data_IF_713459684360
#
_entry.id   IF_713459684360
#
_cell.length_a   1.000
_cell.length_b   1.000
_cell.length_c   1.000
_cell.angle_alpha   90.00
_cell.angle_beta   90.00
_cell.angle_gamma   90.00
#
_symmetry.space_group_name_H-M   'P 1'
#
loop_
_entity.id
_entity.type
_entity.pdbx_description
1 polymer ?
#
# COMPACT_ATOMS: atom_id res chain seq x y z
N UNK A 1 -6.69 7.15 4.85
CA UNK A 1 -6.84 5.91 3.58
C UNK A 1 -6.14 5.25 4.17
N UNK A 2 -6.49 4.23 4.42
CA UNK A 2 -5.64 3.13 4.74
C UNK A 2 -5.82 1.59 3.57
N UNK A 3 -3.93 1.36 3.34
CA UNK A 3 -4.13 0.28 2.22
C UNK A 3 -4.41 -1.24 3.31
N UNK A 4 -5.29 -1.98 2.34
CA UNK A 4 -5.31 -3.20 2.65
C UNK A 4 -4.24 -4.31 2.35
N UNK A 5 -3.52 -4.71 3.64
CA UNK A 5 -2.69 -5.96 3.60
C UNK A 5 -3.45 -7.57 3.03
N UNK A 6 -3.19 -8.79 2.49
CA UNK A 6 -3.68 -9.36 1.69
C UNK A 6 -2.67 -10.62 2.07
N UNK A 7 -2.66 -11.68 2.47
CA UNK A 7 -1.54 -12.96 2.11
C UNK A 7 -1.69 -13.63 1.00
N UNK A 8 -2.72 -13.72 0.24
CA UNK A 8 -2.88 -14.26 -1.16
C UNK A 8 -3.38 -13.78 -2.07
N UNK A 9 -3.45 -13.71 -3.22
CA UNK A 9 -4.12 -13.40 -4.29
C UNK A 9 -5.43 -13.44 -4.37
N UNK A 10 -6.16 -14.54 -3.60
CA UNK A 10 -7.30 -14.99 -3.87
C UNK A 10 -7.87 -13.90 -2.52
N UNK A 11 -7.83 -13.64 -1.42
CA UNK A 11 -8.16 -12.53 -0.44
C UNK A 11 -8.41 -11.48 -1.46
N UNK A 12 -7.60 -10.99 -2.76
CA UNK A 12 -8.01 -9.72 -3.56
C UNK A 12 -9.75 -9.73 -4.30
N UNK A 13 -9.89 -10.84 -4.94
CA UNK A 13 -11.03 -10.97 -5.43
C UNK A 13 -12.38 -10.41 -4.77
N UNK A 14 -12.98 -10.40 -3.61
CA UNK A 14 -13.82 -9.85 -2.62
C UNK A 14 -13.58 -8.59 -2.66
N UNK A 15 -12.16 -8.02 -2.73
CA UNK A 15 -12.36 -6.77 -2.36
C UNK A 15 -12.47 -5.53 -3.85
N UNK A 16 -12.17 -6.14 -5.12
CA UNK A 16 -12.40 -5.76 -5.50
C UNK A 16 -12.96 -5.68 -7.01
N UNK A 17 -13.89 -4.73 -7.71
CA UNK A 17 -14.97 -4.95 -8.16
C UNK A 17 -14.66 -5.20 -9.85
N UNK A 18 -12.85 -4.40 -10.11
CA UNK A 18 -12.55 -5.29 -11.28
C UNK A 18 -11.19 -5.60 -10.86
N UNK A 19 -10.47 -6.39 -11.39
CA UNK A 19 -9.35 -6.70 -11.89
C UNK A 19 -8.50 -6.43 -13.05
N UNK A 20 -8.11 -5.37 -13.58
CA UNK A 20 -7.80 -5.08 -14.58
C UNK A 20 -6.49 -6.08 -15.26
N UNK A 21 -6.39 -5.72 -16.71
CA UNK A 21 -4.89 -6.86 -17.16
C UNK A 21 -3.78 -6.37 -16.66
N UNK A 22 -3.11 -5.31 -16.66
CA UNK A 22 -2.44 -4.33 -15.95
C UNK A 22 -2.07 -4.62 -14.78
N UNK A 23 -2.88 -5.02 -13.84
CA UNK A 23 -2.99 -4.68 -12.50
C UNK A 23 -2.31 -6.51 -11.81
N UNK A 24 -3.23 -7.70 -12.90
CA UNK A 24 -2.46 -8.93 -13.38
C UNK A 24 -1.05 -8.85 -12.88
N UNK A 25 -0.70 -8.60 -14.37
CA UNK A 25 0.54 -8.30 -14.72
C UNK A 25 1.48 -8.02 -13.77
N UNK A 26 0.99 -6.64 -12.83
CA UNK A 26 2.13 -5.96 -11.64
C UNK A 26 2.38 -7.05 -10.55
N UNK A 27 0.98 -7.67 -10.37
CA UNK A 27 0.96 -9.11 -8.97
C UNK A 27 1.70 -9.60 -9.37
N UNK A 28 1.62 -10.14 -10.47
CA UNK A 28 2.44 -11.51 -10.84
C UNK A 28 4.15 -11.18 -10.53
N UNK A 29 4.69 -9.91 -11.32
CA UNK A 29 5.49 -9.68 -10.82
C UNK A 29 6.58 -9.12 -9.70
N UNK A 30 5.36 -8.41 -9.00
CA UNK A 30 6.24 -7.72 -7.63
C UNK A 30 5.11 -7.99 -6.33
N UNK A 31 4.42 -8.65 -6.76
CA UNK A 31 3.70 -9.47 -5.16
C UNK A 31 4.35 -10.71 -5.00
N UNK A 32 4.48 -11.07 -3.39
CA UNK A 32 4.67 -10.08 -2.16
C UNK A 32 5.52 -9.05 -2.74
N UNK A 33 5.47 -8.10 -1.96
CA UNK A 33 6.67 -7.30 -2.27
C UNK A 33 5.97 -5.67 -1.67
N UNK A 34 7.19 -4.81 -2.66
CA UNK A 34 7.22 -3.31 -2.03
C UNK A 34 6.48 -2.13 -2.41
N UNK A 35 4.89 -2.91 -3.61
CA UNK A 35 4.26 -2.30 -4.20
C UNK A 35 2.81 -2.06 -3.91
N UNK A 36 2.02 -1.11 -3.91
CA UNK A 36 0.41 -0.75 -3.47
C UNK A 36 -0.03 -0.69 -4.37
N UNK A 37 -1.49 -1.29 -5.41
CA UNK A 37 -1.93 -0.79 -6.40
C UNK A 37 -2.96 -0.78 -6.10
N UNK A 38 -3.87 0.47 -6.39
CA UNK A 38 -5.09 0.80 -6.25
C UNK A 38 -6.11 0.34 -7.08
N UNK A 39 -7.29 0.00 -6.75
CA UNK A 39 -8.55 -1.06 -7.76
C UNK A 39 -9.62 -0.08 -7.18
N UNK A 40 -10.46 -0.18 -8.53
CA UNK A 40 -11.94 0.10 -8.45
C UNK A 40 -12.11 -0.94 -6.91
N UNK A 41 -12.99 -0.18 -6.02
CA UNK A 41 -13.36 -1.12 -4.62
C UNK A 41 -14.62 -2.05 -4.72
N UNK A 42 -14.52 -2.96 -4.34
CA UNK A 42 -16.27 -3.76 -4.70
C UNK A 42 -17.13 -3.13 -3.43
N UNK A 43 -18.29 -3.82 -3.14
CA UNK A 43 -19.35 -3.14 -2.22
C UNK A 43 -18.99 -3.35 -0.95
N UNK A 44 -18.40 -4.78 -0.49
CA UNK A 44 -17.93 -4.90 0.43
C UNK A 44 -17.05 -4.21 1.60
N UNK A 45 -16.08 -3.68 0.56
CA UNK A 45 -15.43 -2.45 1.62
C UNK A 45 -15.88 -1.31 1.78
N UNK A 46 -15.77 -1.29 3.03
CA UNK A 46 -16.60 -0.03 3.62
C UNK A 46 -15.80 1.70 3.38
N UNK A 47 -16.77 2.26 3.52
CA UNK A 47 -16.19 3.65 2.68
C UNK A 47 -15.29 3.92 4.23
N UNK A 48 -15.51 4.13 5.00
CA UNK A 48 -14.70 4.38 6.72
C UNK A 48 -13.31 3.98 6.17
N UNK A 49 -12.98 2.55 5.80
CA UNK A 49 -11.65 2.39 5.16
C UNK A 49 -11.04 3.03 4.01
N UNK A 50 -11.86 3.72 2.94
CA UNK A 50 -11.17 4.26 1.46
C UNK A 50 -11.41 5.37 1.62
N UNK A 51 -11.90 5.96 3.09
CA UNK A 51 -11.47 7.61 2.82
C UNK A 51 -12.87 8.20 2.34
N UNK A 52 -13.63 7.54 1.54
CA UNK A 52 -14.75 7.90 0.91
C UNK A 52 -15.08 7.72 -0.50
N UNK A 53 -13.87 7.29 -0.99
CA UNK A 53 -13.34 6.68 -2.51
C UNK A 53 -14.22 5.70 -2.67
N UNK A 54 -14.45 5.28 -4.06
CA UNK A 54 -14.75 4.48 -4.79
C UNK A 54 -12.90 3.73 -5.10
N UNK A 55 -12.48 3.69 -4.43
CA UNK A 55 -10.99 2.82 -4.67
C UNK A 55 -10.51 2.38 -3.34
N UNK A 56 -9.87 1.28 -3.65
CA UNK A 56 -9.43 0.55 -3.00
C UNK A 56 -7.47 0.16 -2.54
N UNK A 57 -6.38 0.43 -2.09
CA UNK A 57 -5.72 0.35 -1.91
C UNK A 57 -5.10 -1.05 -1.40
N UNK A 58 -4.02 -1.82 -2.34
CA UNK A 58 -3.78 -3.02 -1.58
C UNK A 58 -2.57 -3.35 -2.10
N UNK A 59 -1.90 -4.11 -0.84
CA UNK A 59 -0.54 -4.48 -0.65
C UNK A 59 -0.54 -6.26 -0.07
N UNK A 60 0.49 -6.68 -0.71
CA UNK A 60 0.96 -8.54 -0.28
C UNK A 60 2.29 -7.58 0.11
N UNK A 61 2.13 -8.36 1.31
CA UNK A 61 3.75 -7.79 2.29
C UNK A 61 4.43 -9.20 1.67
N UNK A 62 5.88 -8.77 1.98
CA UNK A 62 6.73 -9.84 1.62
C UNK A 62 7.46 -10.57 3.06
N UNK A 63 7.43 -9.75 4.07
CA UNK A 63 7.64 -10.22 5.06
C UNK A 63 6.77 -11.46 5.72
N UNK A 64 7.71 -12.27 6.02
CA UNK A 64 6.59 -13.84 6.30
C UNK A 64 6.15 -13.30 7.71
N UNK A 65 6.36 -12.47 8.65
CA UNK A 65 5.22 -12.24 10.04
C UNK A 65 4.35 -12.02 9.61
N UNK A 66 4.28 -10.75 8.76
CA UNK A 66 3.26 -9.78 8.56
C UNK A 66 2.39 -10.42 8.03
N UNK A 67 2.73 -11.12 6.82
CA UNK A 67 2.41 -12.38 5.78
C UNK A 67 1.50 -13.80 6.83
N UNK A 68 2.31 -14.35 7.60
CA UNK A 68 1.39 -15.24 8.41
C UNK A 68 0.46 -14.50 9.42
N UNK A 69 0.45 -13.52 9.79
CA UNK A 69 -0.31 -12.73 10.94
C UNK A 69 -1.60 -12.66 9.82
N UNK A 70 -1.42 -12.04 8.68
CA UNK A 70 -2.42 -11.75 7.53
C UNK A 70 -3.17 -13.08 7.60
N UNK A 71 -2.60 -14.38 7.60
CA UNK A 71 -3.43 -15.23 6.97
C UNK A 71 -4.05 -16.38 8.33
N UNK A 72 -3.67 -15.61 8.93
CA UNK A 72 -3.92 -16.49 10.69
C UNK A 72 -5.40 -15.53 10.95
N UNK A 73 -5.35 -14.23 10.51
CA UNK A 73 -6.41 -13.43 11.01
C UNK A 73 -7.68 -13.46 10.25
N UNK A 74 -7.71 -14.56 9.13
CA UNK A 74 -8.75 -14.74 8.09
C UNK A 74 -9.30 -13.73 7.78
N UNK A 75 -8.99 -12.47 7.94
CA UNK A 75 -9.22 -11.57 6.75
C UNK A 75 -8.19 -10.33 6.88
N UNK A 76 -8.51 -9.44 5.46
CA UNK A 76 -7.49 -8.54 5.15
C UNK A 76 -7.61 -7.38 6.35
N UNK A 77 -6.31 -6.86 6.63
CA UNK A 77 -6.07 -5.93 7.90
C UNK A 77 -5.34 -4.27 7.07
N UNK A 78 -6.47 -3.18 7.08
CA UNK A 78 -6.40 -2.08 7.09
C UNK A 78 -5.29 -1.69 7.72
N UNK A 79 -3.96 -1.21 7.41
CA UNK A 79 -3.41 -0.89 8.17
C UNK A 79 -2.40 0.39 7.79
N UNK A 80 -1.68 1.55 8.56
CA UNK A 80 -1.08 2.10 8.10
C UNK A 80 0.25 2.22 8.83
N UNK A 81 1.41 3.01 8.76
CA UNK A 81 2.83 3.33 9.20
C UNK A 81 2.24 3.01 10.90
N UNK A 82 3.05 2.64 11.78
CA UNK A 82 3.43 2.28 13.48
C UNK A 82 3.79 4.10 13.31
N UNK A 83 3.62 4.93 13.55
CA UNK A 83 4.21 6.08 13.83
C UNK A 83 2.66 7.00 14.32
N UNK A 84 3.40 7.91 15.06
CA UNK A 84 2.68 9.48 15.05
C UNK A 84 2.37 10.33 13.96
N UNK A 85 1.87 10.73 13.47
CA UNK A 85 1.51 11.60 12.40
C UNK A 85 2.23 12.79 12.17
N UNK A 86 3.12 13.08 11.13
CA UNK A 86 4.13 13.66 10.84
C UNK A 86 5.18 13.55 11.38
N UNK A 87 5.43 12.09 11.91
CA UNK A 87 6.98 11.42 11.89
C UNK A 87 7.13 10.40 10.59
N UNK A 88 8.77 10.36 10.39
CA UNK A 88 8.81 9.32 9.79
C UNK A 88 8.40 7.95 9.77
N UNK A 89 8.29 7.38 8.98
CA UNK A 89 7.69 5.74 9.26
C UNK A 89 8.93 5.13 9.79
N UNK A 90 8.57 3.95 11.06
CA UNK A 90 9.47 3.43 11.55
C UNK A 90 10.31 2.10 11.20
N UNK A 91 11.27 1.46 10.81
CA UNK A 91 12.17 1.09 10.81
C UNK A 91 12.75 -0.35 11.55
N UNK A 92 12.53 0.13 12.91
CA UNK A 92 12.75 -0.99 14.13
C UNK A 92 11.53 -0.68 14.91
N UNK A 93 11.54 -1.60 16.12
CA UNK A 93 10.26 -1.95 16.82
C UNK A 93 10.85 -1.01 17.77
N UNK A 94 11.77 -0.77 18.72
CA UNK A 94 12.45 0.79 19.12
C UNK A 94 11.58 1.74 18.77
N UNK A 95 11.74 2.71 17.80
CA UNK A 95 10.52 3.25 16.76
C UNK A 95 9.57 3.42 16.80
N UNK A 96 8.93 2.14 17.03
CA UNK A 96 7.08 1.95 17.28
C UNK A 96 7.19 2.57 18.53
N UNK A 97 7.95 1.64 19.78
CA UNK A 97 7.99 2.20 21.11
C UNK A 97 8.13 3.40 21.44
N UNK A 98 8.73 4.52 20.95
CA UNK A 98 8.60 5.42 21.05
C UNK A 98 7.59 6.59 20.82
N UNK A 99 6.93 6.00 20.08
CA UNK A 99 5.96 6.99 19.44
C UNK A 99 3.93 5.62 19.71
N UNK A 100 4.16 4.73 20.09
CA UNK A 100 3.12 3.87 20.21
C UNK A 100 3.34 3.53 22.03
N UNK A 101 4.26 3.64 22.75
CA UNK A 101 3.97 3.32 23.93
C UNK A 101 2.71 3.51 24.99
N UNK A 102 1.84 2.33 25.50
CA UNK A 102 1.06 3.29 26.17
C UNK A 102 -0.55 3.10 25.49
N UNK A 103 -0.35 2.89 24.11
CA UNK A 103 -1.35 3.49 22.96
C UNK A 103 -1.83 2.31 21.94
N UNK A 104 -1.55 0.78 22.36
CA UNK A 104 -1.58 0.11 21.46
C UNK A 104 -0.80 -0.90 22.36
N UNK A 105 -1.33 -2.08 22.53
CA UNK A 105 -1.40 -3.24 22.93
C UNK A 105 -0.58 -4.53 22.78
N UNK A 106 0.14 -4.17 21.83
CA UNK A 106 1.55 -5.15 21.84
C UNK A 106 2.24 -5.24 20.29
N UNK A 107 3.27 -5.00 20.40
CA UNK A 107 4.11 -4.87 19.12
C UNK A 107 4.56 -5.91 18.87
N UNK A 108 4.85 -6.50 17.80
CA UNK A 108 5.52 -7.77 16.93
C UNK A 108 6.95 -7.59 16.27
N UNK A 109 7.90 -7.80 17.13
CA UNK A 109 9.12 -7.41 16.43
C UNK A 109 9.83 -8.28 15.20
N UNK A 110 9.66 -7.81 14.28
CA UNK A 110 10.19 -8.62 13.38
C UNK A 110 11.52 -8.22 13.35
N UNK A 111 11.79 -7.43 13.49
CA UNK A 111 13.58 -7.16 12.89
C UNK A 111 13.86 -6.17 12.17
N UNK A 112 14.94 -5.66 11.86
CA UNK A 112 15.21 -3.83 10.90
C UNK A 112 14.20 -4.37 9.55
N UNK A 113 13.83 -2.84 9.01
CA UNK A 113 13.23 -3.71 7.54
C UNK A 113 14.35 -3.48 6.80
N UNK A 114 14.21 -4.21 6.10
CA UNK A 114 15.13 -4.95 4.71
C UNK A 114 15.53 -3.59 3.45
N UNK A 115 14.00 -3.33 3.60
CA UNK A 115 14.28 -1.73 2.41
C UNK A 115 13.17 -0.88 3.25
N UNK A 116 14.54 0.51 3.68
CA UNK A 116 14.04 1.11 4.33
C UNK A 116 13.27 2.38 3.31
N UNK A 117 13.07 2.08 2.04
CA UNK A 117 11.81 3.31 1.29
C UNK A 117 10.31 2.54 1.27
N UNK A 118 9.60 3.40 1.49
CA UNK A 118 7.67 3.15 0.84
C UNK A 118 7.76 2.51 -0.20
N UNK A 119 6.60 1.79 0.34
CA UNK A 119 5.81 0.76 -1.08
C UNK A 119 5.90 1.84 -2.12
N UNK A 120 5.97 1.36 -3.48
CA UNK A 120 5.53 2.36 -4.75
C UNK A 120 4.09 2.12 -4.65
N UNK A 121 3.52 3.22 -5.05
CA UNK A 121 1.57 3.16 -5.14
C UNK A 121 1.07 3.15 -7.00
N UNK A 122 0.54 2.38 -7.13
CA UNK A 122 0.29 2.49 -8.59
C UNK A 122 -1.21 2.44 -8.57
N UNK A 123 -1.71 3.70 -9.14
CA UNK A 123 -3.39 3.32 -9.68
C UNK A 123 -3.66 2.10 -10.96
N UNK A 124 -3.72 1.57 -11.20
CA UNK A 124 -4.84 0.69 -12.33
C UNK A 124 -6.02 0.46 -12.21
N UNK A 125 -7.14 1.75 -11.98
CA UNK A 125 -8.56 2.07 -12.57
C UNK A 125 -8.41 1.69 -13.72
N UNK A 126 -7.49 2.56 -14.40
CA UNK A 126 -7.40 3.23 -15.61
C UNK A 126 -6.87 2.02 -16.51
N UNK A 127 -6.74 2.33 -17.67
CA UNK A 127 -5.90 1.55 -19.05
C UNK A 127 -4.27 1.94 -18.94
N UNK A 128 -3.89 3.23 -18.78
CA UNK A 128 -2.49 3.08 -18.05
C UNK A 128 -2.16 3.29 -16.81
N UNK A 129 -1.75 2.53 -16.44
CA UNK A 129 -1.24 2.78 -14.96
C UNK A 129 -0.94 3.98 -14.72
N UNK A 130 -1.03 4.19 -12.94
CA UNK A 130 -0.31 5.61 -12.88
C UNK A 130 0.23 5.30 -11.80
N UNK A 131 1.72 6.10 -11.58
CA UNK A 131 2.32 5.65 -10.03
C UNK A 131 1.75 7.46 -9.81
N UNK A 132 1.34 6.95 -8.23
CA UNK A 132 0.91 7.80 -7.31
C UNK A 132 1.67 8.67 -6.09
N UNK A 133 2.77 7.41 -5.77
CA UNK A 133 3.93 7.34 -4.93
C UNK A 133 4.90 6.53 -5.60
N UNK A 134 6.39 7.64 -5.68
CA UNK A 134 7.15 6.32 -5.82
C UNK A 134 7.71 5.76 -5.21
N UNK A 135 8.60 4.41 -5.03
CA UNK A 135 9.36 3.77 -4.23
C UNK A 135 10.54 2.75 -4.54
N UNK A 136 10.46 1.55 -4.23
CA UNK A 136 11.43 0.57 -4.42
C UNK A 136 11.38 -0.04 -5.63
N UNK A 137 9.34 -0.09 -6.17
CA UNK A 137 9.78 -0.78 -7.73
C UNK A 137 9.14 0.82 -8.29
N UNK A 138 10.70 0.52 -9.54
CA UNK A 138 10.81 2.16 -10.29
C UNK A 138 10.00 2.46 -11.51
N UNK A 139 10.04 3.34 -11.71
CA UNK A 139 9.34 3.76 -13.06
C UNK A 139 9.37 2.41 -14.28
N UNK A 140 10.90 2.63 -14.43
CA UNK A 140 11.19 2.08 -15.39
C UNK A 140 10.98 0.06 -15.35
N UNK A 141 10.94 -0.34 -14.29
CA UNK A 141 10.84 -1.63 -13.98
C UNK A 141 9.33 -1.64 -14.28
N UNK A 142 8.42 -0.94 -13.75
CA UNK A 142 6.61 -1.08 -13.88
C UNK A 142 6.66 -0.91 -15.73
N UNK A 143 7.17 0.28 -16.37
CA UNK A 143 7.41 -0.13 -17.80
C UNK A 143 7.68 -1.44 -18.91
N UNK A 144 8.79 -2.27 -17.89
CA UNK A 144 9.30 -3.21 -18.62
C UNK A 144 8.32 -4.17 -18.46
N UNK A 145 7.16 -4.26 -17.31
CA UNK A 145 6.27 -4.73 -17.10
C UNK A 145 5.06 -5.01 -17.84
N UNK A 146 4.83 -3.60 -18.24
CA UNK A 146 3.36 -3.50 -18.84
C UNK A 146 3.37 -2.08 -19.78
N UNK A 147 4.71 -1.59 -19.77
CA UNK A 147 4.40 -1.22 -21.43
C UNK A 147 4.33 0.76 -20.64
N UNK A 148 3.36 1.19 -21.29
CA UNK A 148 2.85 2.75 -20.91
C UNK A 148 2.48 2.77 -19.41
N UNK A 149 3.41 3.57 -18.80
CA UNK A 149 3.04 4.24 -17.17
C UNK A 149 3.23 5.45 -17.21
N UNK A 150 2.02 6.49 -16.46
CA UNK A 150 2.44 7.47 -16.29
C UNK A 150 2.92 8.08 -15.06
N UNK A 151 3.06 9.27 -14.65
CA UNK A 151 3.23 9.51 -13.71
C UNK A 151 2.35 11.18 -12.80
N UNK A 152 1.74 10.72 -11.90
CA UNK A 152 0.55 11.70 -11.63
C UNK A 152 1.23 13.17 -11.51
N UNK A 153 1.02 14.25 -11.68
CA UNK A 153 1.56 15.84 -12.16
C UNK A 153 2.02 15.96 -10.67
N UNK A 154 1.18 16.06 -9.15
CA UNK A 154 1.54 16.38 -8.03
C UNK A 154 3.00 15.72 -7.49
N UNK A 155 3.56 14.43 -7.96
CA UNK A 155 4.79 14.28 -7.84
C UNK A 155 5.60 15.04 -8.56
N UNK A 156 5.29 15.82 -9.32
CA UNK A 156 6.42 16.62 -10.05
C UNK A 156 6.51 17.82 -10.30
N UNK A 157 5.55 18.52 -9.38
CA UNK A 157 5.18 19.76 -9.14
C UNK A 157 5.28 19.93 -7.44
N UNK A 158 5.29 21.99 -7.20
CA UNK A 158 5.13 22.09 -5.85
C UNK A 158 3.79 21.52 -5.38
N UNK A 159 3.72 20.50 -4.85
CA UNK A 159 2.60 19.86 -4.15
C UNK A 159 1.64 21.13 -3.42
N UNK A 160 0.34 21.60 -3.71
CA UNK A 160 -0.58 22.67 -3.33
C UNK A 160 -1.12 21.50 -1.46
N UNK A 161 -1.43 22.46 -0.58
CA UNK A 161 -1.42 21.94 0.48
C UNK A 161 -2.63 21.32 0.80
N UNK A 162 -3.79 20.82 -0.33
CA UNK A 162 -4.44 19.81 0.15
C UNK A 162 -4.21 18.59 -0.51
N UNK A 163 -3.50 18.43 -1.43
CA UNK A 163 -2.28 17.13 -2.48
C UNK A 163 -1.55 16.63 -1.38
N UNK A 164 -1.06 17.65 -0.13
CA UNK A 164 0.05 16.42 0.75
C UNK A 164 -0.74 15.73 1.37
N UNK A 165 -2.16 16.14 2.10
CA UNK A 165 -2.68 15.32 3.12
C UNK A 165 -3.02 13.83 2.19
N UNK A 166 -2.84 13.85 1.16
CA UNK A 166 -3.13 12.25 -0.15
C UNK A 166 -1.76 11.37 0.00
N UNK A 167 -0.71 12.41 0.63
CA UNK A 167 0.63 12.11 0.04
C UNK A 167 1.80 11.41 1.46
N UNK A 168 1.01 12.33 2.62
CA UNK A 168 1.97 11.87 3.66
C UNK A 168 1.35 11.25 4.98
N UNK A 169 -0.11 11.04 4.80
CA UNK A 169 -0.59 9.98 5.75
C UNK A 169 -0.54 8.79 5.30
N UNK A 170 0.47 8.12 5.40
CA UNK A 170 1.03 6.74 5.88
C UNK A 170 0.45 6.48 7.32
#
# INVERSE_FOLDING_TARGET
YKRQHVSCLEEIAPLVSNMPENGKKLAKAYWPGPMTMVFPKSAIVPYGTTGGLDTVAIRMPSDPIAAELIRLSGVPIAAPSANTSGRPSPTRADHVLQDMDGKIDAIIDGGPVGIGLESTIVDVTEKMPMVLRPGAITVEMLRETVGEVGIDPAILGPVSADVRCLLYTS
#
